data_IF_649872457551
#
_entry.id   IF_649872457551
#
_cell.length_a   1.000
_cell.length_b   1.000
_cell.length_c   1.000
_cell.angle_alpha   90.00
_cell.angle_beta   90.00
_cell.angle_gamma   90.00
#
_symmetry.space_group_name_H-M   'P 1'
#
loop_
_entity.id
_entity.type
_entity.pdbx_description
1 polymer ?
#
# COMPACT_ATOMS: atom_id res chain seq x y z
N UNK A 1 -0.28 -6.24 30.89
CA UNK A 1 -0.41 -4.71 30.28
C UNK A 1 -0.43 -4.58 28.37
N UNK A 2 -1.14 -4.65 28.12
CA UNK A 2 -1.76 -3.57 26.82
C UNK A 2 -0.68 -2.68 26.64
N UNK A 3 0.36 -2.93 25.55
CA UNK A 3 1.32 -2.18 25.14
C UNK A 3 0.37 -0.70 24.65
N UNK A 4 0.68 0.50 24.74
CA UNK A 4 0.34 1.84 24.11
C UNK A 4 0.28 1.69 22.77
N UNK A 5 -0.79 1.76 21.86
CA UNK A 5 -1.28 1.84 20.58
C UNK A 5 -0.57 3.15 20.17
N UNK A 6 0.55 3.09 19.22
CA UNK A 6 1.08 4.05 19.17
C UNK A 6 -0.23 5.45 18.42
N UNK A 7 0.17 6.85 18.37
CA UNK A 7 -0.91 7.65 18.08
C UNK A 7 -0.96 7.62 16.67
N UNK A 8 -2.35 7.23 16.22
CA UNK A 8 -2.73 7.94 14.71
C UNK A 8 -2.19 8.89 14.07
N UNK A 9 -1.37 9.86 14.79
CA UNK A 9 -0.58 10.75 14.29
C UNK A 9 0.78 10.20 13.54
N UNK A 10 0.84 9.77 12.68
CA UNK A 10 1.83 9.23 11.98
C UNK A 10 1.51 9.24 10.37
N UNK A 11 0.30 8.80 9.82
CA UNK A 11 -0.20 9.15 8.28
C UNK A 11 -0.21 10.17 7.90
N UNK A 12 1.31 11.34 7.67
CA UNK A 12 0.79 12.38 6.75
C UNK A 12 0.99 11.40 5.34
N UNK A 13 0.97 11.55 4.45
CA UNK A 13 1.32 11.21 2.98
C UNK A 13 2.51 10.49 3.07
N UNK A 14 3.54 10.91 3.52
CA UNK A 14 5.21 9.84 3.58
C UNK A 14 4.84 9.24 4.37
N UNK A 15 4.47 8.32 5.19
CA UNK A 15 4.20 7.68 6.23
C UNK A 15 4.02 6.21 4.97
N UNK A 16 3.03 5.95 4.59
CA UNK A 16 1.89 5.42 3.66
C UNK A 16 3.20 4.99 2.27
N UNK A 17 3.85 5.71 1.58
CA UNK A 17 4.79 6.03 0.92
C UNK A 17 6.38 4.96 1.21
N UNK A 18 6.64 5.15 3.22
CA UNK A 18 7.48 4.65 3.53
C UNK A 18 7.55 3.43 3.86
N UNK A 19 6.15 2.56 4.25
CA UNK A 19 5.76 1.72 4.55
C UNK A 19 5.52 0.43 3.20
N UNK A 20 5.16 1.32 2.30
CA UNK A 20 5.53 0.85 0.73
C UNK A 20 6.66 0.55 0.64
N UNK A 21 7.75 1.36 0.52
CA UNK A 21 9.32 1.29 0.19
C UNK A 21 9.61 0.48 1.31
N UNK A 22 9.50 0.34 2.58
CA UNK A 22 9.75 -1.11 3.61
C UNK A 22 9.68 -2.13 3.10
N UNK A 23 8.19 -2.43 2.75
CA UNK A 23 7.65 -3.88 1.67
C UNK A 23 8.23 -4.36 0.68
N UNK A 24 8.82 -3.17 0.29
CA UNK A 24 9.54 -3.47 -1.21
C UNK A 24 11.19 -3.80 -1.27
N UNK A 25 11.26 -3.00 -0.12
CA UNK A 25 12.85 -3.53 -0.07
C UNK A 25 12.97 -5.08 1.05
N UNK A 26 11.82 -5.25 1.72
CA UNK A 26 12.33 -6.60 2.58
C UNK A 26 11.75 -7.71 1.41
N UNK A 27 11.71 -7.51 0.27
CA UNK A 27 11.41 -8.47 -0.95
C UNK A 27 12.65 -8.38 -2.02
N UNK A 28 13.05 -6.79 -2.16
CA UNK A 28 14.34 -6.38 -3.23
C UNK A 28 15.31 -7.66 -3.23
N UNK A 29 15.56 -8.48 -2.62
CA UNK A 29 16.88 -9.36 -2.97
C UNK A 29 16.26 -10.41 -4.52
N UNK A 30 15.09 -11.17 -3.45
CA UNK A 30 14.88 -11.83 -4.10
C UNK A 30 13.92 -11.99 -5.55
N UNK A 31 13.81 -10.64 -5.91
CA UNK A 31 14.00 -9.66 -7.56
C UNK A 31 15.07 -9.36 -8.28
N UNK A 32 15.82 -8.81 -6.87
CA UNK A 32 17.49 -9.25 -8.03
C UNK A 32 17.86 -9.94 -9.00
N UNK A 33 17.58 -11.18 -7.66
CA UNK A 33 18.41 -12.54 -8.50
C UNK A 33 17.45 -13.39 -10.01
N UNK A 34 16.15 -12.93 -10.16
CA UNK A 34 15.55 -12.68 -11.01
C UNK A 34 16.03 -11.92 -12.19
N UNK A 35 16.50 -10.66 -11.52
CA UNK A 35 17.10 -9.76 -13.31
C UNK A 35 17.03 -8.18 -12.49
N UNK A 36 17.23 -7.66 -13.35
CA UNK A 36 16.94 -6.18 -13.52
C UNK A 36 15.38 -5.74 -13.67
N UNK A 37 14.77 -6.33 -14.35
CA UNK A 37 13.36 -6.30 -15.04
C UNK A 37 12.80 -6.57 -13.83
N UNK A 38 12.51 -7.50 -13.34
CA UNK A 38 11.81 -7.84 -11.85
C UNK A 38 11.80 -6.83 -10.82
N UNK A 39 12.90 -6.44 -10.55
CA UNK A 39 12.88 -5.26 -9.87
C UNK A 39 12.67 -3.97 -9.83
N UNK A 40 12.76 -3.86 -11.12
CA UNK A 40 11.92 -2.98 -11.84
C UNK A 40 10.73 -2.88 -12.04
N UNK A 41 10.42 -4.20 -11.62
CA UNK A 41 8.64 -4.27 -12.19
C UNK A 41 7.90 -4.05 -10.53
N UNK A 42 9.24 -4.27 -9.73
CA UNK A 42 8.55 -4.30 -7.72
C UNK A 42 8.65 -2.36 -7.79
N UNK A 43 9.60 -2.44 -8.55
CA UNK A 43 9.27 -0.55 -7.76
C UNK A 43 8.41 0.05 -8.29
N UNK A 44 8.17 -0.19 -9.45
CA UNK A 44 6.77 0.41 -10.67
C UNK A 44 5.61 -0.27 -9.69
N UNK A 45 5.11 -1.36 -9.09
CA UNK A 45 4.07 -1.88 -8.42
C UNK A 45 4.44 -0.35 -7.25
N UNK A 46 5.33 -0.35 -6.54
CA UNK A 46 5.43 0.69 -5.26
C UNK A 46 5.22 1.65 -5.54
N UNK A 47 5.23 2.35 -6.52
CA UNK A 47 5.50 3.25 -7.09
C UNK A 47 3.97 3.62 -7.29
N UNK A 48 3.04 2.86 -8.34
CA UNK A 48 1.77 2.84 -8.74
C UNK A 48 0.80 3.10 -7.10
N UNK A 49 1.04 2.21 -6.81
CA UNK A 49 0.38 2.25 -5.22
C UNK A 49 0.40 3.03 -4.72
N UNK A 50 1.98 3.70 -4.89
CA UNK A 50 2.12 5.30 -3.70
C UNK A 50 2.19 6.16 -4.25
N UNK A 51 1.78 6.33 -5.78
CA UNK A 51 0.69 7.10 -6.66
C UNK A 51 -0.85 7.54 -5.90
N UNK A 52 -1.39 6.80 -4.58
CA UNK A 52 -2.76 7.17 -4.42
C UNK A 52 -2.85 8.04 -3.49
N UNK A 53 -4.35 9.06 -3.89
CA UNK A 53 -4.28 10.53 -3.55
C UNK A 53 -4.98 10.07 -1.69
N UNK A 54 -4.19 10.95 -0.71
CA UNK A 54 -4.54 10.62 0.23
C UNK A 54 -4.69 12.12 0.87
N UNK A 55 -5.26 13.00 -0.61
CA UNK A 55 -5.23 14.79 0.14
C UNK A 55 -6.56 14.98 0.75
N UNK A 56 -6.27 15.79 1.82
CA UNK A 56 -7.81 16.39 2.34
C UNK A 56 -8.54 17.31 1.31
N UNK A 57 -9.75 16.79 0.91
CA UNK A 57 -10.65 17.16 0.26
C UNK A 57 -11.11 16.62 -0.75
N UNK A 58 -10.31 15.51 -1.48
CA UNK A 58 -10.89 14.53 -2.16
C UNK A 58 -12.60 14.09 -1.97
N UNK A 59 -13.30 14.24 -3.08
CA UNK A 59 -14.13 13.29 -3.16
C UNK A 59 -13.85 12.00 -3.06
N UNK A 60 -14.86 11.23 -1.75
CA UNK A 60 -15.15 9.64 -1.68
C UNK A 60 -14.94 9.16 -2.88
N UNK A 61 -15.59 9.28 -4.65
CA UNK A 61 -15.66 8.33 -5.25
C UNK A 61 -14.62 7.96 -6.07
N UNK A 62 -13.48 9.47 -6.21
CA UNK A 62 -11.89 9.44 -6.48
C UNK A 62 -10.94 8.45 -5.51
N UNK A 63 -11.70 8.43 -4.79
CA UNK A 63 -10.46 8.14 -3.51
C UNK A 63 -11.09 6.18 -3.68
N UNK A 64 -11.94 5.81 -3.93
CA UNK A 64 -12.88 5.01 -3.98
C UNK A 64 -12.11 3.87 -5.34
N UNK A 65 -12.08 5.20 -6.50
CA UNK A 65 -11.66 5.06 -7.74
C UNK A 65 -10.00 4.34 -7.69
N UNK A 66 -9.23 4.88 -7.28
CA UNK A 66 -7.71 4.59 -6.72
C UNK A 66 -7.28 4.02 -5.71
N UNK A 67 -8.20 3.16 -5.10
CA UNK A 67 -8.28 2.42 -4.42
C UNK A 67 -8.46 0.67 -4.72
N UNK A 68 -9.20 0.57 -5.30
CA UNK A 68 -9.90 -0.60 -6.37
C UNK A 68 -8.30 -0.69 -7.39
N UNK A 69 -7.92 0.84 -8.16
CA UNK A 69 -7.01 0.42 -9.13
C UNK A 69 -5.64 0.37 -8.67
N UNK A 70 -5.38 0.69 -7.17
CA UNK A 70 -4.42 0.08 -6.59
C UNK A 70 -4.10 -1.30 -6.10
N UNK A 71 -5.10 -1.78 -5.64
CA UNK A 71 -5.51 -3.00 -5.52
C UNK A 71 -5.38 -4.23 -6.31
N UNK A 72 -6.01 -3.50 -8.10
CA UNK A 72 -5.95 -4.75 -8.96
C UNK A 72 -4.34 -4.37 -9.42
N UNK A 73 -3.77 -3.60 -9.63
CA UNK A 73 -2.40 -3.37 -9.41
C UNK A 73 -1.56 -4.57 -8.81
N UNK A 74 -1.65 -4.15 -7.50
CA UNK A 74 -1.24 -5.44 -6.87
C UNK A 74 -1.55 -7.21 -6.75
N UNK A 75 -2.60 -7.21 -6.74
CA UNK A 75 -2.90 -8.77 -7.82
C UNK A 75 -2.66 -9.02 -8.82
N UNK A 76 -2.45 -8.26 -9.60
CA UNK A 76 -1.81 -8.69 -10.96
C UNK A 76 -0.25 -8.30 -11.28
N UNK A 77 0.49 -7.70 -10.22
CA UNK A 77 1.75 -7.91 -9.78
C UNK A 77 2.05 -9.20 -8.97
N UNK A 78 1.49 -9.38 -8.01
CA UNK A 78 2.21 -11.10 -7.18
C UNK A 78 1.45 -12.13 -8.23
N UNK A 79 -0.02 -12.04 -9.09
CA UNK A 79 -0.31 -13.53 -9.84
C UNK A 79 0.75 -13.20 -10.87
N UNK A 80 1.37 -12.47 -11.66
CA UNK A 80 2.57 -12.57 -12.86
C UNK A 80 3.92 -13.02 -12.09
N UNK A 81 4.36 -12.54 -11.04
CA UNK A 81 5.25 -13.14 -10.00
C UNK A 81 5.19 -14.27 -9.63
N UNK A 82 4.06 -14.83 -9.43
CA UNK A 82 4.03 -16.30 -8.21
C UNK A 82 4.73 -17.34 -9.15
N UNK A 83 4.70 -17.52 -10.37
CA UNK A 83 5.35 -18.65 -11.29
C UNK A 83 7.26 -18.98 -11.11
N UNK A 84 7.36 -17.76 -10.57
CA UNK A 84 9.44 -17.81 -10.75
C UNK A 84 9.60 -17.44 -8.95
N UNK A 85 8.56 -16.61 -8.21
CA UNK A 85 9.00 -16.30 -6.73
C UNK A 85 8.54 -16.95 -5.97
N UNK A 86 7.15 -18.14 -6.41
CA UNK A 86 6.51 -18.87 -5.45
C UNK A 86 5.28 -18.40 -5.00
N UNK A 87 4.44 -19.20 -4.74
CA UNK A 87 3.04 -18.51 -3.85
C UNK A 87 3.50 -18.22 -2.56
N UNK A 88 4.50 -18.77 -1.48
CA UNK A 88 4.69 -18.32 -0.17
C UNK A 88 4.80 -16.45 -0.13
N UNK A 89 6.14 -16.38 -0.84
CA UNK A 89 6.43 -15.09 -1.24
C UNK A 89 5.57 -14.03 -1.95
N UNK A 90 4.92 -14.43 -2.60
CA UNK A 90 3.99 -12.86 -3.56
C UNK A 90 2.41 -13.51 -2.67
N UNK A 91 2.05 -14.34 -1.82
CA UNK A 91 1.19 -14.40 -0.78
C UNK A 91 0.85 -13.51 -0.23
N UNK A 92 2.17 -13.35 0.78
CA UNK A 92 2.92 -12.91 1.47
C UNK A 92 2.49 -10.89 1.28
N UNK A 93 3.55 -10.91 -0.06
CA UNK A 93 3.84 -9.46 -0.34
C UNK A 93 2.38 -8.69 -0.75
N UNK A 94 1.60 -9.54 -1.26
CA UNK A 94 0.11 -9.29 -1.47
C UNK A 94 -0.40 -8.90 0.31
N UNK A 95 -0.50 -9.61 0.71
CA UNK A 95 -1.49 -9.52 2.28
C UNK A 95 -0.31 -8.20 2.90
N UNK A 96 0.51 -8.02 2.83
CA UNK A 96 1.21 -6.91 3.25
C UNK A 96 0.75 -5.86 2.80
N UNK A 97 0.82 -5.46 1.29
CA UNK A 97 0.28 -4.25 0.80
C UNK A 97 -1.19 -3.71 0.74
N UNK A 98 -2.10 -5.18 0.67
CA UNK A 98 -3.57 -4.64 1.12
C UNK A 98 -3.96 -3.83 2.43
N UNK A 99 -2.84 -4.73 3.19
CA UNK A 99 -2.98 -3.72 5.19
C UNK A 99 -2.47 -2.60 4.59
N UNK A 100 -1.78 -2.16 4.18
CA UNK A 100 -1.16 -0.68 4.04
C UNK A 100 -2.10 0.03 3.14
N UNK A 101 -2.98 -0.58 2.09
CA UNK A 101 -4.02 0.29 1.10
C UNK A 101 -5.38 0.62 2.37
N UNK A 102 -5.15 -0.79 3.02
CA UNK A 102 -7.13 -0.89 4.24
C UNK A 102 -6.51 0.72 5.59
N UNK A 103 -5.29 0.38 6.00
CA UNK A 103 -5.18 1.45 6.48
C UNK A 103 -4.87 2.86 6.33
N UNK A 104 -4.47 3.00 4.80
CA UNK A 104 -4.83 4.25 4.28
C UNK A 104 -5.93 5.12 4.06
N UNK A 105 -7.30 3.61 3.62
CA UNK A 105 -8.56 4.28 3.67
C UNK A 105 -9.01 4.48 5.14
N UNK A 106 -8.64 3.73 6.14
CA UNK A 106 -9.44 3.97 7.03
C UNK A 106 -9.10 5.17 7.73
N UNK A 107 -7.84 5.45 7.84
CA UNK A 107 -7.17 7.03 8.20
C UNK A 107 -7.84 7.95 7.41
N UNK A 108 -8.36 7.92 5.91
CA UNK A 108 -8.93 8.86 5.10
C UNK A 108 -10.33 9.15 5.40
N UNK A 109 -11.06 7.71 5.60
CA UNK A 109 -12.26 7.97 6.10
C UNK A 109 -12.86 8.29 7.64
N UNK A 110 -11.70 8.38 8.28
CA UNK A 110 -11.71 8.75 9.69
C UNK A 110 -11.81 9.97 9.71
N UNK A 111 -10.62 10.90 8.67
CA UNK A 111 -10.87 12.51 8.68
C UNK A 111 -11.81 12.85 8.29
N UNK A 112 -12.70 12.61 7.96
CA UNK A 112 -14.53 12.65 7.02
C UNK A 112 -15.59 12.68 8.41
N UNK A 113 -15.01 12.00 9.23
CA UNK A 113 -15.90 11.31 10.47
C UNK A 113 -15.27 12.58 11.71
N UNK A 114 -14.57 13.05 11.98
CA UNK A 114 -14.08 13.92 12.81
C UNK A 114 -14.80 15.48 12.12
N UNK A 115 -14.81 15.94 11.15
CA UNK A 115 -15.38 16.86 10.46
C UNK A 115 -16.74 17.36 10.64
N UNK A 116 -17.33 15.93 10.90
CA UNK A 116 -19.06 16.19 10.79
C UNK A 116 -19.78 16.23 12.45
N UNK A 117 -18.49 16.00 13.34
CA UNK A 117 -19.15 15.86 15.02
C UNK A 117 -18.76 18.16 15.35
N UNK A 118 -18.28 18.28 15.04
CA UNK A 118 -17.65 20.11 15.44
C UNK A 118 -18.94 21.29 14.25
N UNK A 119 -19.60 20.45 14.17
CA UNK A 119 -20.76 21.64 13.27
C UNK A 119 -22.26 22.11 14.29
#
# INVERSE_FOLDING_TARGET
MFGESKPILYWGGTGFRSLLKDVGESCSDAFAELGPGALTDLKRCIDSVGGFPLFDGEARPIVMAAYSKAGDNVSEFCGYHTRWLGRPLMERLKVEMYRILEEAINWWEGQHLISDTER
#
